data_IF_668445730845
#
_entry.id   IF_668445730845
#
_cell.length_a   1.000
_cell.length_b   1.000
_cell.length_c   1.000
_cell.angle_alpha   90.00
_cell.angle_beta   90.00
_cell.angle_gamma   90.00
#
_symmetry.space_group_name_H-M   'P 1'
#
loop_
_entity.id
_entity.type
_entity.pdbx_description
1 polymer ?
#
# COMPACT_ATOMS: atom_id res chain seq x y z
N UNK A 1 -59.63 -53.42 -50.28
CA UNK A 1 -59.30 -51.92 -48.85
C UNK A 1 -57.73 -52.02 -49.34
N UNK A 2 -56.81 -50.72 -49.21
CA UNK A 2 -55.53 -50.77 -49.75
C UNK A 2 -54.97 -51.61 -48.60
N UNK A 3 -53.78 -52.60 -49.55
CA UNK A 3 -52.73 -52.79 -49.52
C UNK A 3 -51.16 -51.13 -49.65
N UNK A 4 -50.74 -50.96 -48.92
CA UNK A 4 -50.25 -49.98 -48.95
C UNK A 4 -48.40 -50.62 -49.24
N UNK A 5 -48.21 -50.97 -50.17
CA UNK A 5 -46.54 -51.26 -50.55
C UNK A 5 -45.90 -50.23 -50.73
N UNK A 6 -44.81 -49.98 -49.61
CA UNK A 6 -44.01 -49.13 -49.44
C UNK A 6 -42.77 -49.05 -50.82
N UNK A 7 -42.75 -47.98 -51.18
CA UNK A 7 -41.75 -47.22 -51.59
C UNK A 7 -40.67 -46.66 -51.21
N UNK A 8 -39.51 -46.97 -51.36
CA UNK A 8 -38.46 -45.99 -50.38
C UNK A 8 -38.26 -44.98 -51.01
N UNK A 9 -37.56 -43.73 -50.54
CA UNK A 9 -36.55 -42.74 -50.97
C UNK A 9 -36.26 -42.73 -49.86
N UNK A 10 -34.81 -42.95 -50.81
CA UNK A 10 -32.99 -43.35 -50.28
C UNK A 10 -32.99 -42.35 -49.25
N UNK A 11 -32.63 -43.24 -47.94
CA UNK A 11 -31.10 -42.73 -46.77
C UNK A 11 -30.02 -42.05 -47.49
N UNK A 12 -29.70 -40.67 -48.43
CA UNK A 12 -28.77 -40.80 -48.23
C UNK A 12 -28.31 -38.92 -48.64
N UNK A 13 -28.92 -38.62 -46.89
CA UNK A 13 -28.00 -37.70 -46.78
C UNK A 13 -27.85 -37.49 -45.11
N UNK A 14 -27.21 -38.26 -44.22
CA UNK A 14 -26.77 -38.24 -43.16
C UNK A 14 -25.62 -38.40 -42.52
N UNK A 15 -24.74 -38.12 -43.58
CA UNK A 15 -23.32 -37.79 -43.58
C UNK A 15 -22.56 -36.90 -44.64
N UNK A 16 -23.13 -35.87 -44.99
CA UNK A 16 -22.55 -34.46 -45.81
C UNK A 16 -21.89 -34.02 -44.49
N UNK A 17 -20.39 -33.98 -44.38
CA UNK A 17 -19.75 -32.70 -43.39
C UNK A 17 -19.97 -31.16 -44.31
N UNK A 18 -20.48 -30.99 -43.35
CA UNK A 18 -20.69 -29.27 -43.99
C UNK A 18 -19.81 -28.60 -44.39
N UNK A 19 -19.74 -27.67 -45.35
CA UNK A 19 -18.68 -26.83 -46.36
C UNK A 19 -18.31 -25.88 -45.08
N UNK A 20 -17.15 -24.82 -46.06
CA UNK A 20 -16.87 -24.22 -44.68
C UNK A 20 -18.19 -23.11 -44.92
N UNK A 21 -18.61 -22.62 -46.22
CA UNK A 21 -19.52 -21.58 -46.39
C UNK A 21 -20.76 -22.23 -45.57
N UNK A 22 -20.90 -23.20 -45.54
CA UNK A 22 -22.16 -24.06 -44.36
C UNK A 22 -22.16 -23.18 -42.81
N UNK A 23 -20.87 -23.61 -42.74
CA UNK A 23 -20.52 -23.31 -40.99
C UNK A 23 -20.32 -22.07 -41.00
N UNK A 24 -19.73 -20.94 -41.50
CA UNK A 24 -20.03 -19.56 -41.44
C UNK A 24 -21.31 -19.36 -41.59
N UNK A 25 -21.83 -19.69 -42.31
CA UNK A 25 -23.57 -19.13 -42.37
C UNK A 25 -24.14 -19.22 -41.08
N UNK A 26 -24.14 -20.84 -40.38
CA UNK A 26 -24.77 -21.24 -39.46
C UNK A 26 -23.93 -20.65 -38.25
N UNK A 27 -22.68 -20.52 -38.42
CA UNK A 27 -22.21 -19.62 -37.15
C UNK A 27 -22.44 -18.04 -37.31
N UNK A 28 -22.81 -17.59 -38.51
CA UNK A 28 -23.25 -16.07 -38.75
C UNK A 28 -25.13 -16.18 -37.98
N UNK A 29 -25.37 -17.18 -38.80
CA UNK A 29 -27.11 -17.48 -38.56
C UNK A 29 -27.58 -17.56 -36.50
N UNK A 30 -26.44 -18.39 -36.42
CA UNK A 30 -26.43 -18.69 -34.76
C UNK A 30 -26.08 -17.23 -33.95
N UNK A 31 -25.09 -16.81 -34.22
CA UNK A 31 -24.79 -15.18 -33.99
C UNK A 31 -25.74 -14.21 -34.40
N UNK A 32 -26.36 -14.16 -35.01
CA UNK A 32 -27.67 -13.50 -35.18
C UNK A 32 -28.82 -13.55 -34.53
N UNK A 33 -28.88 -15.17 -34.51
CA UNK A 33 -30.35 -15.34 -33.22
C UNK A 33 -29.60 -14.76 -32.03
N UNK A 34 -28.85 -15.17 -31.18
CA UNK A 34 -28.12 -14.72 -30.31
C UNK A 34 -28.29 -12.86 -29.69
N UNK A 35 -27.39 -12.15 -30.59
CA UNK A 35 -27.69 -10.96 -31.06
C UNK A 35 -29.06 -10.42 -31.14
N UNK A 36 -30.42 -10.91 -31.58
CA UNK A 36 -31.14 -10.38 -31.72
C UNK A 36 -32.44 -11.06 -30.63
N UNK A 37 -32.06 -11.59 -29.12
CA UNK A 37 -32.44 -12.21 -27.97
C UNK A 37 -31.92 -11.54 -26.92
N UNK A 38 -33.33 -10.61 -26.43
CA UNK A 38 -32.94 -9.58 -25.57
C UNK A 38 -32.27 -10.28 -23.94
N UNK A 39 -32.74 -11.80 -23.81
CA UNK A 39 -33.08 -12.14 -22.31
C UNK A 39 -31.01 -12.90 -22.39
N UNK A 40 -30.37 -13.16 -23.58
CA UNK A 40 -28.83 -13.03 -23.75
C UNK A 40 -27.92 -12.00 -23.36
N UNK A 41 -28.52 -10.53 -24.04
CA UNK A 41 -28.00 -9.31 -23.54
C UNK A 41 -28.29 -9.04 -22.21
N UNK A 42 -29.04 -9.25 -21.22
CA UNK A 42 -29.35 -9.08 -19.86
C UNK A 42 -28.79 -9.91 -19.35
N UNK A 43 -28.84 -11.12 -19.64
CA UNK A 43 -27.83 -12.10 -18.66
C UNK A 43 -26.09 -11.20 -19.04
N UNK A 44 -25.53 -11.44 -20.06
CA UNK A 44 -23.95 -10.26 -19.97
C UNK A 44 -24.12 -9.02 -19.42
N UNK A 45 -25.10 -8.69 -19.45
CA UNK A 45 -24.90 -6.80 -18.62
C UNK A 45 -25.05 -7.44 -16.87
N UNK A 46 -25.89 -8.28 -16.65
CA UNK A 46 -26.04 -9.02 -15.18
C UNK A 46 -24.44 -9.82 -14.49
N UNK A 47 -24.11 -9.92 -15.60
CA UNK A 47 -22.75 -10.84 -15.60
C UNK A 47 -21.95 -9.83 -15.44
N UNK A 48 -21.40 -9.10 -16.65
CA UNK A 48 -20.67 -7.61 -16.29
C UNK A 48 -20.56 -6.78 -15.03
N UNK A 49 -22.32 -6.36 -14.80
CA UNK A 49 -22.07 -5.95 -13.33
C UNK A 49 -21.80 -6.37 -11.90
N UNK A 50 -22.05 -7.90 -11.94
CA UNK A 50 -21.84 -9.01 -10.77
C UNK A 50 -20.30 -9.31 -10.77
N UNK A 51 -19.42 -9.14 -11.96
CA UNK A 51 -18.33 -9.15 -11.83
C UNK A 51 -17.48 -7.86 -11.47
N UNK A 52 -17.86 -6.44 -12.04
CA UNK A 52 -17.44 -5.51 -11.81
C UNK A 52 -17.40 -5.17 -9.95
N UNK A 53 -19.10 -5.54 -9.56
CA UNK A 53 -19.30 -5.38 -7.90
C UNK A 53 -18.85 -6.56 -7.71
N UNK A 54 -17.81 -7.85 -7.84
CA UNK A 54 -17.11 -8.52 -7.59
C UNK A 54 -15.61 -8.36 -7.58
N UNK A 55 -15.13 -7.23 -8.45
CA UNK A 55 -13.69 -6.73 -8.99
C UNK A 55 -13.56 -5.08 -7.82
N UNK A 56 -14.89 -4.94 -7.01
CA UNK A 56 -14.99 -3.55 -6.34
C UNK A 56 -14.70 -4.41 -5.06
N UNK A 57 -15.69 -5.11 -4.12
CA UNK A 57 -15.36 -5.80 -3.09
C UNK A 57 -14.25 -6.90 -2.99
N UNK A 58 -13.36 -7.14 -3.60
CA UNK A 58 -12.08 -7.83 -3.52
C UNK A 58 -10.47 -6.65 -3.23
N UNK A 59 -10.99 -4.91 -3.57
CA UNK A 59 -10.33 -4.01 -3.26
C UNK A 59 -9.87 -4.08 -1.31
N UNK A 60 -9.14 -4.33 -0.94
CA UNK A 60 -8.61 -4.00 0.27
C UNK A 60 -9.27 -3.14 0.58
N UNK A 61 -10.17 -2.30 1.94
CA UNK A 61 -10.32 -0.89 1.74
C UNK A 61 -8.94 -0.12 2.03
N UNK A 62 -9.19 1.11 1.03
CA UNK A 62 -7.60 1.94 1.51
C UNK A 62 -6.99 1.97 2.64
N UNK A 63 -5.84 0.78 2.73
CA UNK A 63 -5.61 0.46 3.75
C UNK A 63 -4.67 1.54 4.30
N UNK A 64 -5.14 2.27 4.93
CA UNK A 64 -5.00 3.45 5.66
C UNK A 64 -3.76 2.87 6.32
N UNK A 65 -2.39 3.63 6.79
CA UNK A 65 -1.37 3.03 7.30
C UNK A 65 -1.73 3.30 9.35
N UNK A 66 -2.90 4.17 9.44
CA UNK A 66 -3.38 4.19 10.56
C UNK A 66 -4.14 2.99 11.18
N UNK A 67 -5.07 2.63 10.17
CA UNK A 67 -5.39 1.09 10.02
C UNK A 67 -4.99 -0.01 10.21
N UNK A 68 -3.98 -0.31 9.68
CA UNK A 68 -2.65 -1.51 9.95
C UNK A 68 -2.56 -1.55 11.34
N UNK A 69 -1.82 0.09 11.73
CA UNK A 69 -1.09 -0.28 12.85
C UNK A 69 -2.16 -0.31 14.06
N UNK A 70 -3.62 0.10 13.99
CA UNK A 70 -4.61 -0.36 15.50
C UNK A 70 -4.53 -1.59 15.28
N UNK A 71 -4.43 -2.70 14.28
CA UNK A 71 -4.60 -3.77 14.09
C UNK A 71 -3.47 -4.84 14.93
N UNK A 72 -1.83 -4.32 14.62
CA UNK A 72 -1.04 -5.21 14.46
C UNK A 72 -0.17 -4.94 15.91
N UNK A 73 -0.78 -3.62 16.39
CA UNK A 73 0.00 -3.63 17.61
C UNK A 73 1.64 -3.13 17.55
N UNK A 74 1.67 -2.78 16.91
CA UNK A 74 3.03 -2.71 16.20
C UNK A 74 3.43 -1.33 16.26
N UNK A 75 4.98 -0.91 16.50
CA UNK A 75 5.97 0.55 16.99
C UNK A 75 5.96 1.22 15.38
N UNK A 76 5.63 2.37 15.09
CA UNK A 76 6.00 3.14 13.75
C UNK A 76 6.99 2.74 13.12
N UNK A 77 7.62 2.60 11.77
CA UNK A 77 8.91 2.52 11.14
C UNK A 77 9.55 3.85 11.95
N UNK A 78 8.92 4.74 11.72
CA UNK A 78 9.53 5.93 11.91
C UNK A 78 10.08 6.21 13.60
N UNK A 79 9.26 5.29 14.34
CA UNK A 79 9.60 5.64 15.71
C UNK A 79 10.69 4.57 16.36
N UNK A 80 10.82 3.27 15.29
CA UNK A 80 12.27 2.41 15.60
C UNK A 80 13.23 3.11 15.03
N UNK A 81 13.21 3.82 13.72
CA UNK A 81 14.19 4.43 12.95
C UNK A 81 14.85 5.77 13.75
N UNK A 82 13.95 6.37 15.16
CA UNK A 82 14.01 7.81 15.88
C UNK A 82 14.94 7.19 16.54
N UNK A 83 14.49 6.30 17.39
CA UNK A 83 14.93 5.04 18.79
C UNK A 83 16.35 5.00 17.99
N UNK A 84 16.49 4.45 17.08
CA UNK A 84 18.17 3.57 16.66
C UNK A 84 18.99 5.03 16.05
N UNK A 85 18.50 5.90 15.84
CA UNK A 85 18.70 7.13 15.28
C UNK A 85 20.00 7.90 16.65
N UNK A 86 18.78 8.05 17.90
CA UNK A 86 19.06 8.35 19.33
C UNK A 86 20.14 7.52 19.75
N UNK A 87 19.83 6.51 19.80
CA UNK A 87 21.29 5.67 20.38
C UNK A 87 22.58 5.96 19.78
N UNK A 88 22.31 6.13 18.52
CA UNK A 88 23.55 6.44 17.31
C UNK A 88 24.08 7.88 17.87
N UNK A 89 23.41 8.97 17.68
CA UNK A 89 23.74 10.35 18.98
C UNK A 89 24.56 9.96 19.79
N UNK A 90 23.82 9.48 20.70
CA UNK A 90 24.47 9.52 21.55
C UNK A 90 25.83 8.87 21.96
N UNK A 91 25.59 7.70 21.34
CA UNK A 91 27.21 7.13 21.48
C UNK A 91 28.42 8.03 20.74
N UNK A 92 27.72 8.88 19.44
CA UNK A 92 28.79 9.69 18.89
C UNK A 92 29.30 11.04 19.53
N UNK A 93 28.31 11.03 20.33
CA UNK A 93 28.43 12.62 21.33
C UNK A 93 29.45 12.38 22.49
N UNK A 94 29.36 11.00 23.23
CA UNK A 94 30.25 10.68 24.08
C UNK A 94 31.69 10.43 23.67
N UNK A 95 31.94 10.31 22.27
CA UNK A 95 33.45 9.92 21.96
C UNK A 95 33.96 11.90 22.33
N UNK A 96 35.17 11.47 21.99
CA UNK A 96 36.10 12.42 22.36
C UNK A 96 36.05 13.08 21.49
N UNK A 97 36.04 14.92 21.57
CA UNK A 97 35.59 15.97 20.68
C UNK A 97 36.64 15.79 19.22
N UNK A 98 37.78 15.01 18.94
CA UNK A 98 38.41 15.06 18.18
C UNK A 98 38.22 13.82 17.56
N UNK A 99 37.37 12.94 17.51
CA UNK A 99 36.96 11.72 16.71
C UNK A 99 35.99 12.26 15.09
N UNK A 100 36.60 11.49 14.59
CA UNK A 100 36.11 11.63 12.99
C UNK A 100 34.56 11.25 13.44
N UNK A 101 34.05 10.53 14.10
CA UNK A 101 32.49 10.33 13.72
C UNK A 101 31.65 11.60 14.60
N UNK A 102 32.60 11.48 15.98
CA UNK A 102 31.98 13.08 15.99
C UNK A 102 32.00 14.67 15.38
N UNK A 103 32.74 15.17 14.35
CA UNK A 103 33.15 15.55 13.69
C UNK A 103 31.91 16.00 12.57
N UNK A 104 31.75 14.50 11.80
CA UNK A 104 30.30 14.28 11.13
C UNK A 104 28.99 14.75 11.28
N UNK A 105 28.75 14.69 12.55
CA UNK A 105 27.10 15.13 13.55
C UNK A 105 27.15 16.68 13.16
N UNK A 106 28.74 17.76 13.01
CA UNK A 106 28.27 19.16 12.89
C UNK A 106 28.66 19.63 11.50
N UNK A 107 29.87 18.61 10.90
CA UNK A 107 30.20 18.76 9.69
C UNK A 107 28.86 18.81 8.18
N UNK A 108 29.10 20.34 7.76
CA UNK A 108 28.21 20.78 6.27
C UNK A 108 29.43 20.37 5.40
N UNK A 109 29.56 19.35 4.44
CA UNK A 109 30.32 18.78 3.20
C UNK A 109 29.99 19.91 2.26
N UNK A 110 31.02 20.42 1.98
CA UNK A 110 31.16 21.41 0.94
C UNK A 110 30.90 20.75 -0.51
N UNK A 111 30.08 21.25 -1.59
CA UNK A 111 29.72 20.85 -2.68
C UNK A 111 28.56 20.96 -3.30
N UNK A 112 27.97 21.28 -4.70
CA UNK A 112 26.94 21.15 -5.08
C UNK A 112 26.59 20.26 -5.44
N UNK A 113 25.44 19.79 -5.01
CA UNK A 113 24.68 18.15 -5.00
C UNK A 113 24.07 18.43 -6.65
N UNK A 114 23.97 16.64 -7.19
CA UNK A 114 23.44 16.65 -8.19
C UNK A 114 21.72 16.74 -7.99
N UNK A 115 20.75 17.90 -9.21
CA UNK A 115 19.51 17.72 -9.22
C UNK A 115 18.96 16.53 -9.03
N UNK A 116 18.22 16.46 -8.18
CA UNK A 116 16.97 14.97 -8.11
C UNK A 116 17.01 13.81 -6.92
N UNK A 117 18.35 14.15 -6.21
CA UNK A 117 18.05 13.65 -4.79
C UNK A 117 17.63 14.03 -3.47
N UNK A 118 16.65 13.68 -2.58
CA UNK A 118 15.91 14.33 -1.76
C UNK A 118 17.27 14.77 -0.79
N UNK A 119 16.58 16.15 -0.26
CA UNK A 119 17.18 16.79 0.76
C UNK A 119 17.52 16.57 2.44
N UNK A 120 17.62 15.52 2.15
CA UNK A 120 17.77 14.80 3.46
C UNK A 120 19.13 13.93 4.03
N UNK A 121 19.63 15.30 4.62
CA UNK A 121 20.95 15.56 5.09
C UNK A 121 21.24 14.69 6.26
N UNK A 122 22.20 13.93 6.82
CA UNK A 122 22.18 13.59 8.41
C UNK A 122 21.87 14.86 9.38
N UNK A 123 22.35 15.87 8.92
CA UNK A 123 22.87 16.91 10.00
C UNK A 123 20.91 17.35 9.82
N UNK A 124 20.48 18.10 8.62
CA UNK A 124 19.24 18.44 8.90
C UNK A 124 18.32 17.50 8.96
N UNK A 125 17.99 15.96 9.22
CA UNK A 125 17.28 15.16 10.39
C UNK A 125 17.72 15.34 11.60
N UNK A 126 18.80 15.28 12.07
CA UNK A 126 19.05 15.45 13.74
C UNK A 126 18.41 17.06 13.94
N UNK A 127 18.64 18.05 12.97
CA UNK A 127 18.19 19.39 13.46
C UNK A 127 16.56 19.33 13.47
N UNK A 128 16.01 18.47 12.25
CA UNK A 128 14.63 18.27 12.48
C UNK A 128 14.19 17.72 14.01
N UNK A 129 14.92 16.38 13.94
CA UNK A 129 14.65 15.63 15.56
C UNK A 129 14.74 16.76 16.56
N UNK A 130 15.80 17.56 16.67
CA UNK A 130 16.21 18.55 17.73
C UNK A 130 15.28 19.21 18.24
N UNK A 131 14.77 20.03 17.28
CA UNK A 131 13.91 21.21 17.01
C UNK A 131 12.30 20.73 17.22
N UNK A 132 11.96 19.35 16.84
CA UNK A 132 10.54 18.25 17.92
C UNK A 132 10.85 18.38 19.46
N UNK A 133 12.18 18.30 19.90
CA UNK A 133 12.30 17.80 21.13
C UNK A 133 12.88 18.87 21.67
N UNK A 134 12.70 20.19 21.54
CA UNK A 134 12.78 21.81 22.04
C UNK A 134 14.44 21.42 22.47
N UNK A 135 15.48 20.91 21.99
CA UNK A 135 16.75 20.76 23.13
C UNK A 135 17.68 21.64 21.94
N UNK A 136 18.71 22.53 22.37
CA UNK A 136 19.82 22.42 21.54
C UNK A 136 20.70 22.00 22.15
N UNK A 137 21.75 22.10 20.79
CA UNK A 137 23.20 21.52 20.70
C UNK A 137 24.15 20.95 22.11
N UNK A 138 24.30 22.14 22.95
CA UNK A 138 24.85 21.77 24.40
C UNK A 138 24.33 21.03 25.57
N UNK A 139 22.94 21.19 25.27
CA UNK A 139 21.89 20.71 26.30
C UNK A 139 22.30 19.47 26.29
N UNK A 140 21.74 18.84 24.68
CA UNK A 140 22.10 17.69 24.16
C UNK A 140 23.34 16.93 24.73
N UNK A 141 24.36 17.48 24.25
CA UNK A 141 25.93 16.83 24.40
C UNK A 141 25.96 17.06 26.24
N UNK A 142 25.35 17.52 27.32
CA UNK A 142 25.39 17.69 28.11
C UNK A 142 24.44 16.33 29.07
N UNK A 143 23.20 15.82 28.21
CA UNK A 143 22.23 14.72 28.65
C UNK A 143 22.73 13.47 28.23
N UNK A 144 23.76 13.83 26.79
CA UNK A 144 24.51 12.62 25.82
C UNK A 144 25.69 11.94 26.82
N UNK A 145 26.45 12.81 28.18
CA UNK A 145 27.11 12.33 29.03
C UNK A 145 26.86 11.77 30.15
N UNK A 146 25.30 12.36 30.51
CA UNK A 146 24.63 11.38 31.55
C UNK A 146 24.06 10.10 30.94
N UNK A 147 24.59 8.87 31.35
CA UNK A 147 24.27 7.77 30.99
C UNK A 147 22.58 7.48 31.45
N UNK A 148 21.97 8.06 32.50
CA UNK A 148 20.50 7.87 33.21
C UNK A 148 19.65 9.01 32.28
N UNK A 149 20.20 10.53 32.49
CA UNK A 149 19.46 11.17 31.74
C UNK A 149 18.98 10.94 30.26
N UNK A 150 20.10 10.58 29.57
CA UNK A 150 19.86 9.98 27.97
C UNK A 150 19.20 8.63 27.76
N UNK A 151 19.49 7.84 28.88
CA UNK A 151 18.26 6.34 28.97
C UNK A 151 16.28 6.81 29.29
N UNK A 152 16.62 7.84 29.76
CA UNK A 152 15.55 8.47 29.88
C UNK A 152 14.78 9.17 28.94
N UNK A 153 15.74 10.11 28.53
CA UNK A 153 15.46 10.84 26.82
C UNK A 153 14.65 9.47 25.74
N UNK A 154 15.82 8.81 25.26
CA UNK A 154 15.28 8.14 24.90
C UNK A 154 14.47 7.12 24.65
N UNK A 155 13.93 6.92 25.85
CA UNK A 155 13.45 6.01 26.99
C UNK A 155 11.50 6.67 26.09
N UNK A 156 11.72 8.30 26.80
CA UNK A 156 10.66 9.05 26.90
C UNK A 156 10.32 9.42 25.11
N UNK A 157 11.48 9.14 24.13
CA UNK A 157 10.69 9.48 22.61
C UNK A 157 9.95 8.08 21.96
N UNK A 158 9.45 6.82 23.05
CA UNK A 158 9.03 6.25 22.67
C UNK A 158 7.20 6.34 23.66
N UNK A 159 7.50 7.03 24.28
CA UNK A 159 6.03 7.06 25.26
C UNK A 159 5.26 8.50 24.80
N UNK A 160 6.18 9.90 24.26
CA UNK A 160 5.51 10.59 23.88
C UNK A 160 4.56 10.69 22.63
N UNK A 161 4.54 9.86 21.71
CA UNK A 161 3.75 9.63 21.08
C UNK A 161 2.43 8.75 21.25
N UNK A 162 2.62 7.54 22.47
CA UNK A 162 1.72 6.95 22.92
C UNK A 162 0.84 7.66 23.84
N UNK A 163 0.70 8.79 23.85
CA UNK A 163 0.14 9.70 24.74
C UNK A 163 -0.71 10.61 23.75
N UNK A 164 -0.31 11.20 23.15
CA UNK A 164 -0.76 11.75 22.01
C UNK A 164 -1.52 11.06 20.87
N UNK A 165 -1.52 9.89 21.17
CA UNK A 165 -2.28 8.86 20.29
C UNK A 165 -3.70 8.65 21.11
N UNK A 166 -3.37 8.84 21.95
CA UNK A 166 -4.93 8.84 22.81
C UNK A 166 -5.49 10.09 22.77
N UNK A 167 -5.08 11.21 22.95
CA UNK A 167 -5.45 12.82 22.63
C UNK A 167 -6.12 12.56 20.76
N UNK A 168 -5.53 12.17 20.13
CA UNK A 168 -5.92 11.79 18.61
C UNK A 168 -7.39 11.13 18.68
N UNK A 169 -7.05 10.17 19.27
CA UNK A 169 -8.27 9.28 19.65
C UNK A 169 -9.67 9.60 20.14
N UNK A 170 -9.59 10.61 21.05
CA UNK A 170 -10.48 11.57 21.79
C UNK A 170 -10.97 12.72 21.29
N UNK A 171 -10.09 13.59 20.74
CA UNK A 171 -10.22 14.43 19.17
C UNK A 171 -11.24 13.62 18.23
N UNK A 172 -10.96 12.67 17.67
CA UNK A 172 -11.78 12.29 16.20
C UNK A 172 -13.18 11.67 16.99
N UNK A 173 -13.12 10.94 18.01
CA UNK A 173 -14.54 10.06 18.82
C UNK A 173 -15.18 11.42 19.60
N UNK A 174 -14.75 12.51 19.69
CA UNK A 174 -15.96 13.87 19.85
C UNK A 174 -16.31 14.63 18.80
N UNK A 175 -15.73 14.65 17.45
CA UNK A 175 -16.16 14.83 16.68
C UNK A 175 -17.25 14.38 15.92
N UNK A 176 -17.45 12.93 16.12
CA UNK A 176 -18.70 11.84 15.53
C UNK A 176 -19.55 11.86 16.70
N UNK A 177 -20.14 13.12 17.46
CA UNK A 177 -21.27 13.25 17.71
C UNK A 177 -21.95 14.68 18.01
#
# INVERSE_FOLDING_TARGET
MLRCRRKGKDLQSKSRTPTIEEHMELKTTFNQYQSHNPQYEHQDSQFYDTELKLGELQQPPSRSNSLLWERTNQLPAEEKIRKRRWKWIGHTLRKSSNCITRQVLTWNPEGKRKRGRPKNTLRRIIEADMKTMNYNWTGLERIAQDRVGWRMLVSGLCSFTRSNRRKQQEMKNSSEF
#
